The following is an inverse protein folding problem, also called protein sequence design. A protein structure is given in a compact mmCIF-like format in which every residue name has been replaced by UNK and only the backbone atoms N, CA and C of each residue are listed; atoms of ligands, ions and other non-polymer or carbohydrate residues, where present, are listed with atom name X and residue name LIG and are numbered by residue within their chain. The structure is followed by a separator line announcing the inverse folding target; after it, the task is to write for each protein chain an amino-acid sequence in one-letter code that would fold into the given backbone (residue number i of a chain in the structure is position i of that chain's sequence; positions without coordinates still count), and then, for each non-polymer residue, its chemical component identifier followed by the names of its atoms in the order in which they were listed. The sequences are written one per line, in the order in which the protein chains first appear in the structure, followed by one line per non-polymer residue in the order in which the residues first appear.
data_IF_105438441167
#
_entry.id   IF_105438441167
#
_cell.length_a   1.000
_cell.length_b   1.000
_cell.length_c   1.000
_cell.angle_alpha   90.00
_cell.angle_beta   90.00
_cell.angle_gamma   90.00
#
_symmetry.space_group_name_H-M   'P 1'
#
loop_
_entity.id
_entity.type
_entity.pdbx_description
1 polymer ?
#
# COMPACT_ATOMS: atom_id res chain seq x y z
N UNK A 1 -54.92 -2.63 36.12
CA UNK A 1 -54.58 -2.57 34.75
C UNK A 1 -54.97 -0.47 33.97
N UNK A 2 -56.07 -0.35 34.08
CA UNK A 2 -56.23 0.91 33.48
C UNK A 2 -55.00 2.27 34.06
N UNK A 3 -54.80 2.07 34.84
CA UNK A 3 -53.16 2.92 34.52
C UNK A 3 -52.51 3.06 33.72
N UNK A 4 -51.74 1.62 33.76
CA UNK A 4 -50.48 1.15 32.92
C UNK A 4 -51.41 1.71 31.31
N UNK A 5 -52.50 1.22 30.75
CA UNK A 5 -53.22 1.66 29.25
C UNK A 5 -53.05 3.32 29.52
N UNK A 6 -53.57 4.40 30.54
CA UNK A 6 -53.30 5.38 30.37
C UNK A 6 -52.36 6.00 30.59
N UNK A 7 -50.78 5.32 30.90
CA UNK A 7 -49.48 5.91 30.56
C UNK A 7 -49.13 5.31 29.27
N UNK A 8 -49.55 4.69 29.03
CA UNK A 8 -48.98 4.00 27.48
C UNK A 8 -49.96 4.60 26.69
N UNK A 9 -51.11 5.35 26.75
CA UNK A 9 -51.87 6.46 25.69
C UNK A 9 -51.36 7.93 25.50
N UNK A 10 -50.74 8.03 26.84
CA UNK A 10 -50.50 9.66 27.24
C UNK A 10 -49.08 9.36 26.23
N UNK A 11 -48.12 8.77 26.38
CA UNK A 11 -46.84 8.32 25.93
C UNK A 11 -46.94 7.62 24.52
N UNK A 12 -48.13 7.34 23.73
CA UNK A 12 -48.31 7.67 22.60
C UNK A 12 -49.14 9.11 21.69
N UNK A 13 -49.35 9.69 21.90
CA UNK A 13 -49.52 10.81 21.75
C UNK A 13 -48.74 12.01 22.29
N UNK A 14 -47.99 11.73 23.15
CA UNK A 14 -46.46 12.47 23.03
C UNK A 14 -45.45 12.09 21.83
N UNK A 15 -45.33 10.74 21.18
CA UNK A 15 -44.72 10.32 20.06
C UNK A 15 -45.57 11.53 18.74
N UNK A 16 -47.00 11.73 18.55
CA UNK A 16 -47.38 12.21 17.90
C UNK A 16 -46.99 13.30 17.55
N UNK A 17 -46.46 14.47 18.12
CA UNK A 17 -46.15 16.11 18.54
C UNK A 17 -45.02 16.08 18.04
N UNK A 18 -43.81 15.24 17.74
CA UNK A 18 -43.02 15.48 17.42
C UNK A 18 -42.81 15.35 15.69
N UNK A 19 -43.83 16.13 14.92
CA UNK A 19 -43.56 16.49 13.48
C UNK A 19 -42.77 17.81 13.10
N UNK A 20 -42.01 17.80 12.84
CA UNK A 20 -40.93 18.40 12.51
C UNK A 20 -41.45 19.49 11.57
N UNK A 21 -41.57 20.67 12.12
CA UNK A 21 -41.85 22.24 11.77
C UNK A 21 -41.01 22.28 10.68
N UNK A 22 -41.63 22.53 9.85
CA UNK A 22 -41.41 23.54 8.11
C UNK A 22 -40.92 25.07 8.50
N UNK A 23 -40.02 25.30 7.96
CA UNK A 23 -39.75 26.99 7.65
C UNK A 23 -39.24 26.73 6.34
N UNK A 24 -39.79 28.22 6.06
CA UNK A 24 -38.83 28.54 4.94
C UNK A 24 -37.72 29.84 4.86
N UNK A 25 -36.28 29.28 4.17
CA UNK A 25 -35.62 30.05 4.37
C UNK A 25 -35.58 31.15 2.49
N UNK A 26 -35.69 31.72 2.57
CA UNK A 26 -35.51 32.90 1.84
C UNK A 26 -34.46 33.96 1.72
N UNK A 27 -33.87 34.44 0.72
CA UNK A 27 -33.30 35.95 0.87
C UNK A 27 -32.26 36.24 -0.51
N UNK A 28 -31.11 36.77 -0.21
CA UNK A 28 -30.65 36.95 -1.94
C UNK A 28 -29.03 36.74 -1.25
N UNK A 29 -27.81 36.56 -2.47
CA UNK A 29 -26.65 36.82 -2.48
C UNK A 29 -26.45 37.32 -3.25
N UNK A 30 -25.32 38.61 -2.67
CA UNK A 30 -24.80 39.51 -3.37
C UNK A 30 -23.21 39.41 -3.37
N UNK A 31 -22.56 40.01 -4.17
CA UNK A 31 -20.93 40.10 -3.52
C UNK A 31 -21.05 41.68 -3.16
N UNK A 32 -19.39 41.97 -2.74
CA UNK A 32 -19.28 43.24 -1.94
C UNK A 32 -19.76 44.19 -2.39
N UNK A 33 -20.16 44.56 -3.68
CA UNK A 33 -20.22 45.68 -4.61
C UNK A 33 -21.77 45.84 -4.49
N UNK A 34 -22.39 44.77 -3.51
CA UNK A 34 -24.18 44.59 -3.58
C UNK A 34 -24.22 44.18 -5.11
N UNK A 35 -23.70 43.43 -5.54
CA UNK A 35 -24.57 42.94 -7.14
C UNK A 35 -24.91 41.65 -6.82
N UNK A 36 -26.48 41.51 -7.45
CA UNK A 36 -26.71 40.01 -7.20
C UNK A 36 -25.93 38.71 -7.81
N UNK A 37 -25.71 37.91 -7.39
CA UNK A 37 -25.17 36.51 -7.34
C UNK A 37 -25.98 35.73 -8.13
N UNK A 38 -26.03 35.73 -9.63
CA UNK A 38 -26.85 34.85 -10.52
C UNK A 38 -26.15 33.11 -10.50
N UNK A 39 -27.15 32.35 -10.26
CA UNK A 39 -26.96 31.03 -9.98
C UNK A 39 -25.80 30.27 -8.59
N UNK A 40 -25.85 31.25 -7.89
CA UNK A 40 -25.56 30.69 -6.81
C UNK A 40 -26.05 29.72 -6.05
N UNK A 41 -25.52 28.52 -5.50
CA UNK A 41 -26.17 27.37 -5.21
C UNK A 41 -26.11 27.36 -3.36
N UNK A 42 -27.18 27.10 -3.24
CA UNK A 42 -27.42 27.41 -1.51
C UNK A 42 -27.71 25.98 -0.81
N UNK A 43 -27.16 25.23 -0.13
CA UNK A 43 -27.16 23.58 0.28
C UNK A 43 -27.43 24.15 1.45
N UNK A 44 -28.04 22.82 1.99
CA UNK A 44 -28.14 22.08 3.30
C UNK A 44 -28.24 20.94 3.48
N UNK A 45 -26.52 20.51 3.76
CA UNK A 45 -26.32 18.98 3.49
C UNK A 45 -26.67 18.37 4.40
N UNK A 46 -27.30 18.65 5.11
CA UNK A 46 -27.95 17.82 6.41
C UNK A 46 -29.74 17.17 5.87
N UNK A 47 -30.31 17.91 5.17
CA UNK A 47 -31.75 17.83 4.95
C UNK A 47 -31.54 17.17 3.15
N UNK A 48 -30.37 17.17 2.40
CA UNK A 48 -30.62 16.72 1.36
C UNK A 48 -31.27 17.69 0.49
N UNK A 49 -31.35 19.06 0.78
CA UNK A 49 -32.18 20.29 -0.30
C UNK A 49 -31.11 21.11 -0.47
N UNK A 50 -31.01 21.69 -1.82
CA UNK A 50 -30.46 22.50 -2.39
C UNK A 50 -31.74 23.73 -3.42
N UNK A 51 -30.99 24.57 -3.60
CA UNK A 51 -32.20 26.09 -4.22
C UNK A 51 -30.39 26.50 -4.97
N UNK A 52 -31.13 27.50 -6.17
CA UNK A 52 -29.71 28.09 -6.66
C UNK A 52 -30.42 29.92 -7.16
N UNK A 53 -29.89 30.63 -7.01
CA UNK A 53 -30.49 31.46 -6.93
C UNK A 53 -30.80 31.88 -8.00
N UNK A 54 -32.33 32.96 -8.07
CA UNK A 54 -32.47 33.69 -9.27
C UNK A 54 -31.17 34.49 -10.19
N UNK A 55 -31.57 35.38 -11.77
CA UNK A 55 -30.94 36.52 -12.15
C UNK A 55 -30.63 37.78 -10.95
N UNK A 56 -31.87 37.94 -10.24
CA UNK A 56 -31.87 39.09 -8.80
C UNK A 56 -31.31 38.51 -7.87
N UNK A 57 -30.28 37.50 -8.25
CA UNK A 57 -29.45 36.83 -6.38
C UNK A 57 -30.90 35.89 -5.75
N UNK A 58 -31.60 35.83 -5.91
CA UNK A 58 -33.19 35.89 -4.66
C UNK A 58 -33.26 34.23 -4.63
N UNK A 59 -32.95 33.76 -3.95
CA UNK A 59 -33.32 32.20 -3.31
C UNK A 59 -34.29 31.57 -2.37
N UNK A 60 -35.02 30.55 -2.56
CA UNK A 60 -35.99 29.78 -1.21
C UNK A 60 -36.08 28.67 -1.87
N UNK A 61 -36.16 28.32 0.01
CA UNK A 61 -35.60 26.75 0.14
C UNK A 61 -36.58 26.40 1.70
N UNK A 62 -37.52 25.32 1.42
CA UNK A 62 -38.24 24.91 2.43
C UNK A 62 -37.48 23.75 3.26
N UNK A 63 -37.31 23.78 4.37
CA UNK A 63 -36.58 23.02 5.26
C UNK A 63 -37.19 22.74 6.82
N UNK A 64 -37.07 21.57 6.95
CA UNK A 64 -37.82 21.16 8.09
C UNK A 64 -36.35 21.70 9.49
N UNK A 65 -37.30 22.44 10.37
CA UNK A 65 -36.65 22.93 11.62
C UNK A 65 -35.90 21.47 12.65
N UNK A 66 -34.83 21.85 12.95
CA UNK A 66 -34.03 21.11 13.95
C UNK A 66 -33.07 21.89 15.13
N UNK A 67 -32.30 21.47 15.84
CA UNK A 67 -31.90 22.67 16.66
C UNK A 67 -30.52 23.57 16.19
N UNK A 68 -30.26 22.91 15.26
CA UNK A 68 -29.01 24.01 14.43
C UNK A 68 -29.22 23.28 12.80
N UNK A 69 -29.69 24.51 11.97
CA UNK A 69 -29.28 24.42 10.67
C UNK A 69 -28.34 24.36 9.98
N UNK A 70 -27.49 23.98 9.24
CA UNK A 70 -26.31 24.64 8.22
C UNK A 70 -26.65 24.68 7.15
N UNK A 71 -26.47 25.87 6.92
CA UNK A 71 -26.31 26.43 5.15
C UNK A 71 -25.14 26.93 4.75
N UNK A 72 -25.00 26.63 3.55
CA UNK A 72 -23.87 26.43 2.75
C UNK A 72 -24.46 27.43 1.56
N UNK A 73 -23.25 28.60 1.45
CA UNK A 73 -23.66 28.97 0.05
C UNK A 73 -22.48 29.49 -0.59
N UNK A 74 -22.20 29.03 -2.14
CA UNK A 74 -21.30 28.60 -2.53
C UNK A 74 -21.72 28.88 -4.30
N UNK A 75 -20.52 30.10 -4.65
CA UNK A 75 -20.70 30.70 -6.01
C UNK A 75 -19.11 30.03 -6.92
N UNK A 76 -18.70 30.20 -8.02
CA UNK A 76 -18.10 29.80 -9.02
C UNK A 76 -16.81 31.09 -8.63
N UNK A 77 -15.50 31.16 -8.31
CA UNK A 77 -15.09 32.60 -8.06
C UNK A 77 -15.25 33.49 -6.74
N UNK A 78 -16.00 32.71 -5.44
CA UNK A 78 -15.95 33.70 -4.70
C UNK A 78 -15.87 32.55 -3.78
N UNK A 79 -15.58 33.32 -2.47
CA UNK A 79 -15.32 32.33 -1.05
C UNK A 79 -16.48 31.58 -0.53
N UNK A 80 -16.73 30.58 -0.50
CA UNK A 80 -18.15 29.64 0.25
C UNK A 80 -18.06 30.24 1.91
N UNK A 81 -19.30 30.29 1.84
CA UNK A 81 -20.15 31.23 3.64
C UNK A 81 -20.59 30.12 3.95
N UNK A 82 -20.80 29.73 5.37
CA UNK A 82 -21.73 28.97 5.85
C UNK A 82 -22.16 29.42 7.23
N UNK A 83 -23.22 29.86 7.10
CA UNK A 83 -24.39 30.21 8.48
C UNK A 83 -24.95 28.95 8.67
N UNK A 84 -25.33 29.22 9.91
CA UNK A 84 -25.91 28.10 11.35
C UNK A 84 -27.22 29.17 11.78
N UNK A 85 -28.36 28.44 11.45
CA UNK A 85 -29.73 28.80 12.27
C UNK A 85 -29.96 28.05 13.60
N UNK A 86 -30.26 28.13 14.26
CA UNK A 86 -30.61 28.28 15.71
C UNK A 86 -32.28 27.75 15.67
N UNK A 87 -32.82 26.80 15.88
CA UNK A 87 -33.99 26.19 16.00
C UNK A 87 -34.94 27.72 14.98
N UNK A 88 -34.47 27.36 13.81
CA UNK A 88 -35.53 28.33 12.60
C UNK A 88 -36.90 27.73 12.59
N UNK A 89 -37.60 29.18 13.08
CA UNK A 89 -39.40 28.96 12.67
C UNK A 89 -40.07 29.60 11.72
N UNK A 90 -41.09 29.39 11.14
CA UNK A 90 -41.77 30.38 10.11
C UNK A 90 -40.56 30.51 8.79
N UNK A 91 -40.87 31.97 8.46
CA UNK A 91 -40.03 32.45 7.84
C UNK A 91 -39.04 33.35 7.97
N UNK A 92 -38.42 32.84 7.54
CA UNK A 92 -36.34 33.31 7.84
C UNK A 92 -35.87 33.86 6.67
N UNK A 93 -35.30 35.13 6.88
CA UNK A 93 -35.14 36.31 5.72
C UNK A 93 -33.13 36.16 5.69
N UNK A 94 -32.70 35.70 4.95
CA UNK A 94 -31.06 35.98 5.00
C UNK A 94 -30.37 36.51 3.73
N UNK A 95 -30.02 37.84 4.39
CA UNK A 95 -28.68 38.16 3.03
C UNK A 95 -26.88 38.04 3.09
N UNK A 96 -26.83 37.37 2.22
CA UNK A 96 -25.63 37.08 2.44
C UNK A 96 -24.87 37.69 1.40
N UNK A 97 -23.63 38.18 1.81
CA UNK A 97 -22.35 38.52 1.17
C UNK A 97 -21.22 38.10 0.73
N UNK A 98 -21.11 37.48 -0.49
CA UNK A 98 -19.70 36.63 -0.79
C UNK A 98 -18.83 37.08 -1.02
N UNK A 99 -17.82 37.14 -0.84
CA UNK A 99 -16.35 37.46 -1.21
C UNK A 99 -15.82 37.13 -2.71
N UNK A 100 -15.62 37.60 -3.24
CA UNK A 100 -14.66 36.90 -4.48
C UNK A 100 -13.38 36.31 -4.07
N UNK A 101 -13.33 34.86 -4.08
CA UNK A 101 -11.78 34.45 -4.08
C UNK A 101 -11.01 35.05 -5.15
N UNK A 102 -10.34 35.95 -4.77
CA UNK A 102 -8.90 36.21 -6.36
C UNK A 102 -8.29 34.39 -5.66
N UNK A 103 -8.81 33.60 -6.54
CA UNK A 103 -8.34 32.56 -6.99
C UNK A 103 -7.07 33.35 -7.70
N UNK A 104 -5.75 33.52 -7.20
CA UNK A 104 -4.97 34.02 -7.95
C UNK A 104 -4.78 31.93 -7.24
N UNK A 105 -4.74 31.27 -8.89
CA UNK A 105 -4.46 30.04 -9.01
C UNK A 105 -3.28 30.51 -8.36
N UNK A 106 -2.97 29.71 -7.18
CA UNK A 106 -2.19 29.34 -6.52
C UNK A 106 -1.02 28.88 -7.75
N UNK A 107 -0.15 30.06 -8.03
CA UNK A 107 0.88 29.75 -8.96
C UNK A 107 1.31 28.71 -8.93
N UNK A 108 1.18 27.40 -9.75
CA UNK A 108 1.81 26.45 -9.81
C UNK A 108 2.91 26.97 -9.84
N UNK A 109 3.73 27.52 -8.28
CA UNK A 109 5.16 27.52 -7.69
C UNK A 109 5.41 26.19 -8.01
N UNK A 110 5.59 25.67 -9.30
CA UNK A 110 6.77 24.79 -10.03
C UNK A 110 7.76 25.11 -9.23
N UNK A 111 8.25 24.99 -7.48
CA UNK A 111 9.52 25.18 -6.95
C UNK A 111 10.08 24.37 -7.61
N UNK A 112 10.71 24.56 -8.59
CA UNK A 112 11.84 23.63 -9.49
C UNK A 112 11.97 22.56 -8.71
N UNK A 113 11.81 21.03 -8.58
CA UNK A 113 12.27 20.50 -7.89
C UNK A 113 13.09 20.91 -7.35
N UNK A 114 13.81 21.37 -6.08
CA UNK A 114 15.18 21.77 -5.86
C UNK A 114 16.00 20.42 -6.34
N UNK A 115 17.21 20.33 -7.13
CA UNK A 115 17.85 19.56 -7.55
C UNK A 115 18.24 18.74 -6.42
N UNK A 116 16.98 17.40 -6.02
CA UNK A 116 17.85 17.13 -4.63
C UNK A 116 18.86 16.66 -4.84
N UNK A 117 20.12 16.55 -4.64
CA UNK A 117 21.59 16.25 -4.68
C UNK A 117 21.14 14.57 -5.37
N UNK A 118 20.28 13.94 -4.49
CA UNK A 118 19.82 12.51 -4.39
C UNK A 118 18.86 11.93 -5.56
N UNK A 119 18.59 12.68 -6.75
CA UNK A 119 17.35 12.12 -7.61
C UNK A 119 16.18 11.28 -7.19
N UNK A 120 16.36 10.69 -5.95
CA UNK A 120 15.34 10.10 -4.87
C UNK A 120 14.12 10.49 -5.64
N UNK A 121 13.44 10.15 -6.40
CA UNK A 121 11.77 10.37 -6.04
C UNK A 121 11.15 9.79 -4.97
N UNK A 122 10.09 10.33 -4.35
CA UNK A 122 9.50 10.32 -3.02
C UNK A 122 7.65 9.86 -3.90
N UNK A 123 7.74 8.29 -3.83
CA UNK A 123 6.21 7.78 -4.09
C UNK A 123 5.02 7.96 -3.12
N UNK A 124 3.96 8.12 -3.47
CA UNK A 124 3.13 8.41 -3.02
C UNK A 124 2.95 7.23 -2.19
N UNK A 125 2.30 6.88 -1.03
CA UNK A 125 1.81 5.68 0.18
C UNK A 125 0.60 5.43 -0.29
N UNK A 126 -0.24 6.74 -0.71
CA UNK A 126 -1.72 6.14 -1.02
C UNK A 126 -2.05 5.82 -2.19
N UNK A 127 -0.97 5.65 -3.59
CA UNK A 127 -1.27 4.73 -4.71
C UNK A 127 -0.99 3.29 -4.44
N UNK A 128 -0.22 3.22 -3.34
CA UNK A 128 0.04 1.73 -3.18
C UNK A 128 -1.17 0.75 -2.84
N UNK A 129 -2.00 1.88 -2.23
CA UNK A 129 -3.93 1.12 -2.25
C UNK A 129 -4.37 0.92 -3.77
N UNK A 130 -4.10 1.91 -4.79
CA UNK A 130 -4.80 2.60 -5.51
C UNK A 130 -4.17 1.15 -7.17
N UNK A 131 -2.98 0.88 -6.93
CA UNK A 131 -2.57 -0.10 -7.94
C UNK A 131 -2.67 -1.15 -8.10
N UNK A 132 -3.16 -1.73 -9.02
CA UNK A 132 -3.52 -3.24 -9.10
C UNK A 132 -2.81 -4.19 -9.14
N UNK A 133 -1.90 -5.20 -8.26
CA UNK A 133 -1.32 -6.26 -7.68
C UNK A 133 -1.79 -7.51 -7.90
N UNK A 134 -1.05 -8.11 -8.85
CA UNK A 134 -1.86 -9.68 -8.88
C UNK A 134 -1.18 -10.76 -7.68
N UNK A 135 -0.13 -10.01 -6.96
CA UNK A 135 0.51 -10.73 -5.50
C UNK A 135 0.20 -10.18 -4.46
N UNK A 136 -0.35 -8.77 -4.57
CA UNK A 136 -0.69 -8.26 -3.28
C UNK A 136 0.50 -7.49 -3.01
N UNK A 137 1.31 -7.36 -3.66
CA UNK A 137 3.16 -6.99 -2.98
C UNK A 137 3.00 -5.34 -3.46
N UNK A 138 1.84 -4.04 -2.60
CA UNK A 138 1.88 -2.93 -3.13
C UNK A 138 3.00 -2.37 -3.68
N UNK A 139 4.04 -1.86 -2.96
CA UNK A 139 5.27 -1.04 -2.85
C UNK A 139 6.04 -1.28 -4.51
N UNK A 140 6.55 -2.93 -4.03
CA UNK A 140 6.97 -3.34 -5.66
C UNK A 140 6.02 -2.80 -6.87
N UNK A 141 4.95 -3.10 -7.09
CA UNK A 141 3.92 -3.10 -7.60
C UNK A 141 3.52 -1.06 -8.14
N UNK A 142 3.82 -0.26 -7.21
CA UNK A 142 4.09 0.53 -7.79
C UNK A 142 5.53 1.16 -8.01
N UNK A 143 6.46 0.59 -7.87
CA UNK A 143 8.12 0.53 -8.32
C UNK A 143 8.08 0.11 -9.23
N UNK A 144 7.54 -0.77 -10.09
CA UNK A 144 6.86 -1.50 -11.55
C UNK A 144 6.52 -0.67 -12.68
N UNK A 145 5.86 0.42 -11.99
CA UNK A 145 5.61 1.24 -12.38
C UNK A 145 6.04 2.55 -13.24
N UNK A 146 7.25 2.57 -12.76
CA UNK A 146 8.42 3.90 -12.67
C UNK A 146 8.96 3.60 -13.82
N UNK A 147 9.29 5.07 -14.77
CA UNK A 147 10.27 4.81 -15.83
C UNK A 147 11.00 4.08 -15.54
N UNK A 148 11.44 3.21 -16.71
CA UNK A 148 12.81 2.77 -16.59
C UNK A 148 12.61 1.35 -16.32
N UNK A 149 11.61 1.06 -15.48
CA UNK A 149 11.40 -0.15 -14.71
C UNK A 149 10.45 -1.34 -15.20
N UNK A 150 11.32 -2.47 -15.33
CA UNK A 150 10.62 -3.84 -15.97
C UNK A 150 10.33 -5.20 -15.41
N UNK A 151 9.96 -5.55 -15.69
CA UNK A 151 9.35 -7.23 -15.10
C UNK A 151 9.37 -8.33 -16.11
N UNK A 152 9.76 -9.37 -15.23
CA UNK A 152 9.73 -10.93 -15.91
C UNK A 152 8.33 -11.26 -15.94
N UNK A 153 7.51 -10.67 -15.10
CA UNK A 153 6.27 -11.69 -14.19
C UNK A 153 5.48 -10.75 -13.61
N UNK A 154 3.95 -10.73 -13.95
CA UNK A 154 3.53 -9.89 -12.93
C UNK A 154 2.82 -10.26 -11.53
N UNK A 155 3.32 -11.88 -11.52
CA UNK A 155 2.89 -12.71 -9.62
C UNK A 155 4.69 -12.36 -9.22
N UNK A 156 5.66 -11.96 -9.76
CA UNK A 156 6.41 -11.42 -9.44
C UNK A 156 6.60 -10.28 -8.16
N UNK A 157 7.87 -10.35 -7.47
CA UNK A 157 8.15 -9.12 -6.64
C UNK A 157 9.21 -8.22 -7.00
N UNK A 158 9.91 -9.14 -7.89
CA UNK A 158 11.46 -8.98 -8.64
C UNK A 158 11.63 -7.69 -9.63
N UNK A 159 12.02 -7.03 -9.60
CA UNK A 159 11.95 -5.66 -10.89
C UNK A 159 13.17 -5.49 -11.48
N UNK A 160 13.80 -5.41 -12.73
CA UNK A 160 14.98 -5.13 -13.16
C UNK A 160 14.92 -3.25 -13.62
N UNK A 161 15.71 -2.77 -13.27
CA UNK A 161 16.12 -1.43 -13.67
C UNK A 161 17.04 -1.06 -14.73
N UNK A 162 16.77 -0.03 -16.05
CA UNK A 162 17.55 0.21 -16.91
C UNK A 162 18.42 -1.07 -17.20
N UNK A 163 17.82 -1.66 -17.51
CA UNK A 163 18.64 -3.34 -17.83
C UNK A 163 19.61 -3.78 -16.88
N UNK A 164 19.55 -3.40 -16.01
CA UNK A 164 20.56 -4.40 -14.79
C UNK A 164 19.35 -5.56 -14.34
N UNK A 165 20.25 -6.15 -13.39
CA UNK A 165 19.09 -7.24 -13.15
C UNK A 165 19.16 -7.10 -11.76
N UNK A 166 17.67 -7.99 -11.31
CA UNK A 166 17.01 -7.83 -9.65
C UNK A 166 17.83 -7.53 -9.10
N UNK A 167 19.08 -8.42 -8.96
CA UNK A 167 19.82 -8.40 -7.74
C UNK A 167 20.77 -7.24 -7.02
N UNK A 168 20.86 -6.44 -8.83
CA UNK A 168 21.67 -5.02 -8.42
C UNK A 168 20.66 -4.21 -7.97
N UNK A 169 19.54 -4.16 -7.51
CA UNK A 169 18.75 -3.31 -6.46
C UNK A 169 19.32 -3.38 -5.25
N UNK A 170 19.43 -1.90 -5.15
CA UNK A 170 19.41 -1.88 -2.72
C UNK A 170 17.86 -2.05 -2.43
N UNK A 171 17.51 -2.55 -1.54
CA UNK A 171 16.68 -2.39 -0.92
C UNK A 171 16.77 -1.69 0.92
N UNK A 172 16.44 -0.46 1.09
CA UNK A 172 16.90 -0.10 2.83
C UNK A 172 15.50 0.22 3.01
N UNK A 173 15.31 -0.44 4.70
CA UNK A 173 14.09 -0.31 5.79
C UNK A 173 14.72 0.79 6.78
N UNK A 174 14.07 1.88 6.90
CA UNK A 174 14.93 2.83 7.92
C UNK A 174 16.52 3.15 8.03
N UNK A 175 17.00 3.22 7.12
CA UNK A 175 18.59 3.58 6.79
C UNK A 175 19.71 2.07 6.76
N UNK A 176 18.68 0.62 7.31
CA UNK A 176 19.19 -0.47 7.28
C UNK A 176 19.10 -1.16 5.71
N UNK A 177 20.36 -1.86 5.07
CA UNK A 177 20.13 -2.22 3.86
C UNK A 177 19.41 -3.50 3.98
N UNK A 178 18.68 -4.27 3.41
CA UNK A 178 17.82 -5.63 3.49
C UNK A 178 18.83 -6.81 2.44
N UNK A 179 19.77 -8.01 3.15
CA UNK A 179 20.35 -8.13 2.12
C UNK A 179 19.10 -9.41 1.46
N UNK A 180 19.42 -9.81 0.15
CA UNK A 180 18.41 -10.58 -0.38
C UNK A 180 16.75 -10.47 0.03
N UNK A 181 16.15 -9.19 -0.38
CA UNK A 181 14.75 -8.73 -0.39
C UNK A 181 13.73 -9.30 -1.24
N UNK A 182 14.69 -10.31 -2.19
CA UNK A 182 14.16 -11.32 -3.19
C UNK A 182 14.51 -12.18 -3.27
N UNK A 183 13.77 -13.55 -3.26
CA UNK A 183 13.71 -14.70 -3.56
C UNK A 183 14.73 -15.09 -4.73
N UNK A 184 15.94 -15.88 -5.06
CA UNK A 184 16.75 -15.54 -6.06
C UNK A 184 16.09 -16.60 -7.31
N UNK A 185 15.36 -17.23 -6.88
CA UNK A 185 14.22 -17.93 -8.44
C UNK A 185 13.68 -17.37 -9.38
N UNK A 186 13.83 -17.08 -10.48
CA UNK A 186 13.50 -16.31 -11.30
C UNK A 186 12.25 -17.46 -11.70
N UNK A 187 10.75 -17.11 -12.16
CA UNK A 187 9.77 -17.30 -12.37
C UNK A 187 8.49 -17.35 -12.02
N UNK A 188 7.99 -18.17 -11.78
CA UNK A 188 6.76 -18.35 -11.66
C UNK A 188 6.13 -18.04 -9.56
N UNK A 189 7.32 -18.01 -9.14
CA UNK A 189 7.23 -18.38 -7.75
C UNK A 189 7.92 -17.43 -6.66
N UNK A 190 8.11 -16.65 -6.98
CA UNK A 190 8.61 -15.16 -6.31
C UNK A 190 7.46 -15.14 -4.87
N UNK A 191 8.57 -14.71 -4.12
CA UNK A 191 8.19 -14.85 -2.21
C UNK A 191 7.45 -13.54 -2.46
N UNK A 192 6.85 -13.40 -1.24
CA UNK A 192 6.27 -11.83 -0.45
C UNK A 192 7.95 -11.12 -0.81
N UNK A 193 7.41 -9.83 -1.29
CA UNK A 193 8.40 -8.72 -0.65
C UNK A 193 8.86 -8.76 1.13
N UNK A 194 10.07 -8.49 1.03
CA UNK A 194 10.17 -8.12 2.32
C UNK A 194 9.62 -6.87 3.38
N UNK A 195 9.14 -6.38 2.12
CA UNK A 195 8.30 -4.84 2.61
C UNK A 195 7.25 -5.42 2.83
N UNK A 196 6.50 -4.46 4.05
CA UNK A 196 5.28 -4.87 4.41
C UNK A 196 4.30 -3.18 4.09
N UNK A 197 3.16 -3.16 3.24
CA UNK A 197 2.94 -2.05 2.67
C UNK A 197 2.03 -1.15 4.05
N UNK A 198 1.78 -2.29 4.67
CA UNK A 198 0.83 -1.80 5.97
C UNK A 198 2.02 -0.91 6.90
N UNK A 199 3.18 -1.26 7.05
CA UNK A 199 4.00 -0.56 8.06
C UNK A 199 4.78 0.38 7.44
N UNK A 200 4.70 0.82 6.23
CA UNK A 200 4.90 1.84 5.56
C UNK A 200 4.37 3.42 5.19
N UNK A 201 5.53 4.13 5.58
CA UNK A 201 5.30 5.61 5.48
C UNK A 201 5.64 6.36 4.35
N UNK A 202 6.85 6.27 4.20
CA UNK A 202 7.67 6.89 2.56
C UNK A 202 8.58 6.02 2.07
N UNK A 203 8.00 6.41 0.86
CA UNK A 203 8.64 5.46 -0.28
C UNK A 203 9.46 6.25 -1.14
N UNK A 204 10.87 5.84 -1.12
CA UNK A 204 12.28 6.48 -1.94
C UNK A 204 12.46 5.71 -2.97
N UNK A 205 12.18 6.14 -3.98
CA UNK A 205 12.75 5.39 -5.14
C UNK A 205 13.87 6.12 -6.23
N UNK A 206 15.04 5.41 -6.27
CA UNK A 206 15.83 5.95 -8.04
C UNK A 206 16.09 4.71 -8.85
N UNK A 207 16.43 5.17 -10.05
CA UNK A 207 16.75 4.47 -11.04
C UNK A 207 18.49 4.98 -11.65
N UNK A 208 18.80 5.63 -10.79
CA UNK A 208 20.23 5.97 -10.39
C UNK A 208 20.22 7.61 -10.15
N UNK A 209 21.73 7.84 -10.23
CA UNK A 209 22.18 9.22 -9.41
C UNK A 209 21.70 8.76 -7.73
N UNK A 210 21.83 8.24 -7.40
CA UNK A 210 21.55 8.23 -5.95
C UNK A 210 22.39 8.64 -4.90
N UNK A 211 22.45 9.29 -3.97
CA UNK A 211 22.97 9.42 -2.39
C UNK A 211 24.25 8.48 -1.95
N UNK A 212 25.58 9.00 -2.21
CA UNK A 212 26.56 7.88 -1.66
C UNK A 212 26.48 6.82 -0.20
N UNK A 213 25.19 7.52 0.47
CA UNK A 213 24.81 6.57 1.23
C UNK A 213 24.27 5.53 0.81
N UNK A 214 23.90 5.03 -0.57
CA UNK A 214 23.13 4.09 -0.87
C UNK A 214 24.39 3.15 -1.74
N UNK A 215 25.37 2.57 -1.04
CA UNK A 215 26.32 2.11 -2.10
C UNK A 215 26.10 0.54 -2.40
N UNK A 216 27.25 -0.15 -3.04
CA UNK A 216 27.32 -1.77 -3.58
C UNK A 216 26.17 -2.02 -4.34
N UNK A 217 25.54 -1.46 -5.27
CA UNK A 217 24.22 -1.77 -6.04
C UNK A 217 24.00 -0.82 -7.13
N UNK A 218 24.27 -1.40 -8.18
CA UNK A 218 24.38 0.13 -9.66
C UNK A 218 23.09 -0.08 -10.15
N UNK A 219 22.35 -0.43 -9.99
CA UNK A 219 20.82 -0.36 -11.05
C UNK A 219 19.70 0.70 -10.09
N UNK A 220 19.43 0.29 -8.69
CA UNK A 220 18.32 1.28 -8.15
C UNK A 220 18.85 1.18 -6.67
N UNK A 221 17.95 2.28 -6.01
CA UNK A 221 17.91 2.01 -4.68
C UNK A 221 16.37 2.56 -4.27
N UNK A 222 15.84 1.75 -3.15
CA UNK A 222 14.29 1.92 -2.67
C UNK A 222 14.75 1.93 -1.29
N UNK A 223 14.48 3.08 -0.68
CA UNK A 223 14.09 3.54 0.45
C UNK A 223 13.13 3.55 0.98
N UNK A 224 12.96 2.67 2.09
CA UNK A 224 11.38 2.83 2.71
C UNK A 224 11.90 3.02 4.12
N UNK A 225 10.79 3.88 4.86
CA UNK A 225 10.58 4.50 5.99
C UNK A 225 9.32 4.02 6.63
N UNK A 226 9.45 3.36 7.54
CA UNK A 226 8.29 2.55 8.38
C UNK A 226 7.18 3.88 9.46
N UNK A 227 6.57 3.85 9.56
CA UNK A 227 5.48 4.75 9.96
C UNK A 227 6.08 4.83 11.13
N UNK A 228 5.81 5.84 12.41
CA UNK A 228 5.44 5.88 13.34
C UNK A 228 4.60 6.48 14.15
N UNK A 229 3.90 5.99 14.98
CA UNK A 229 2.37 6.07 15.49
C UNK A 229 2.65 7.10 17.08
N UNK A 230 1.96 8.31 16.87
CA UNK A 230 2.35 9.17 17.88
C UNK A 230 1.06 9.40 18.45
N UNK A 231 0.58 9.44 19.98
CA UNK A 231 -0.72 9.59 20.34
C UNK A 231 -0.44 11.40 20.82
N UNK A 232 -1.13 12.22 20.36
CA UNK A 232 -1.19 13.75 20.86
C UNK A 232 -1.67 13.93 22.02
N UNK A 233 -2.22 13.26 22.72
CA UNK A 233 -2.85 12.75 23.97
C UNK A 233 -2.00 12.16 24.94
N UNK A 234 -2.48 11.59 26.53
CA UNK A 234 -2.27 10.68 26.92
C UNK A 234 -3.17 9.37 26.74
N UNK A 235 -3.75 9.59 25.99
CA UNK A 235 -4.81 8.07 24.95
C UNK A 235 -3.80 7.83 23.78
N UNK A 236 -3.33 6.08 24.15
CA UNK A 236 -2.92 5.62 23.20
C UNK A 236 -3.68 5.83 22.04
N UNK A 237 -2.91 5.66 20.99
CA UNK A 237 -3.42 5.42 19.14
C UNK A 237 -3.86 3.96 18.98
N UNK A 238 -4.26 3.05 18.43
CA UNK A 238 -4.26 1.65 18.32
C UNK A 238 -5.22 1.56 16.49
N UNK A 239 -4.18 1.48 15.73
CA UNK A 239 -4.63 0.90 14.23
C UNK A 239 -4.15 -0.18 13.69
N UNK A 240 -5.18 -1.03 13.37
CA UNK A 240 -5.16 -2.28 12.74
C UNK A 240 -5.88 -2.47 11.66
N UNK A 241 -5.17 -3.69 10.65
CA UNK A 241 -6.10 -4.13 9.58
C UNK A 241 -5.96 -5.13 9.53
N UNK A 242 -6.83 -6.31 8.90
CA UNK A 242 -7.40 -7.34 8.32
C UNK A 242 -7.52 -7.61 7.54
N UNK A 243 -6.98 -8.39 6.28
CA UNK A 243 -7.18 -8.35 4.85
C UNK A 243 -7.22 -10.11 4.90
N UNK A 244 -8.46 -10.66 3.95
CA UNK A 244 -8.01 -12.13 3.43
C UNK A 244 -8.85 -12.27 1.87
N UNK A 245 -8.04 -13.20 1.17
CA UNK A 245 -8.51 -13.01 -0.51
C UNK A 245 -8.06 -14.63 -0.41
N UNK A 246 -8.02 -15.00 -1.60
CA UNK A 246 -8.14 -16.26 -2.53
C UNK A 246 -6.01 -16.52 -2.53
N UNK A 247 -5.45 -15.37 -2.35
CA UNK A 247 -4.12 -15.51 -2.35
C UNK A 247 -3.55 -15.29 -1.25
N UNK A 248 -4.25 -15.07 0.01
CA UNK A 248 -4.03 -15.38 1.37
C UNK A 248 -4.65 -14.35 2.54
N UNK A 249 -3.88 -14.87 3.93
CA UNK A 249 -4.39 -13.33 4.65
C UNK A 249 -3.15 -12.46 4.85
N UNK A 250 -3.79 -11.19 5.62
CA UNK A 250 -2.63 -10.55 6.45
C UNK A 250 -3.49 -10.12 7.77
N UNK A 251 -2.71 -9.79 8.86
CA UNK A 251 -2.83 -9.06 9.89
C UNK A 251 -1.87 -8.21 10.15
N UNK A 252 -2.36 -7.07 10.50
CA UNK A 252 -1.81 -6.05 11.23
C UNK A 252 -2.21 -4.76 12.43
N UNK A 253 -1.18 -4.97 13.11
CA UNK A 253 -1.90 -4.01 14.53
C UNK A 253 -0.84 -2.93 14.65
N UNK A 254 -1.56 -1.78 15.30
CA UNK A 254 -0.21 -0.63 15.39
C UNK A 254 -0.89 0.25 16.61
N UNK A 255 0.25 -0.08 17.86
CA UNK A 255 0.02 0.68 18.82
C UNK A 255 1.06 2.02 18.62
N UNK A 256 0.11 3.27 19.36
CA UNK A 256 1.23 4.50 19.51
C UNK A 256 0.47 5.46 20.94
N UNK A 257 1.98 5.35 21.46
CA UNK A 257 1.89 6.58 22.78
C UNK A 257 2.44 7.28 22.23
N UNK A 258 2.70 8.56 23.33
CA UNK A 258 3.43 10.17 22.98
C UNK A 258 5.15 9.38 23.18
N UNK A 259 5.69 8.66 23.18
CA UNK A 259 6.74 7.81 23.36
C UNK A 259 7.21 6.53 22.57
N UNK A 260 6.30 5.72 22.28
CA UNK A 260 6.56 4.24 21.89
C UNK A 260 5.53 4.29 21.16
N UNK A 261 5.91 3.97 19.62
CA UNK A 261 5.48 3.05 18.59
C UNK A 261 5.60 1.60 18.53
N UNK A 262 4.61 0.96 17.91
CA UNK A 262 4.82 -0.18 17.99
C UNK A 262 3.90 -1.39 17.53
N UNK A 263 4.66 -1.41 15.87
CA UNK A 263 3.72 -2.22 15.13
C UNK A 263 4.33 -3.80 14.79
N UNK A 264 3.11 -4.10 14.21
CA UNK A 264 3.16 -5.43 13.99
C UNK A 264 2.42 -6.06 12.94
N UNK A 265 3.31 -7.31 12.20
CA UNK A 265 2.16 -7.46 11.36
C UNK A 265 2.72 -9.21 10.89
N UNK A 266 1.39 -9.80 10.17
CA UNK A 266 1.31 -11.44 9.83
C UNK A 266 1.10 -11.47 8.76
N UNK A 267 2.19 -12.10 7.78
CA UNK A 267 1.16 -12.30 6.47
C UNK A 267 1.28 -13.69 6.10
N UNK A 268 0.50 -14.06 5.45
CA UNK A 268 0.13 -15.97 4.75
C UNK A 268 0.09 -15.19 3.64
N UNK A 269 0.48 -16.28 2.56
CA UNK A 269 0.59 -15.54 0.77
C UNK A 269 0.37 -17.27 0.74
N UNK A 270 -0.57 -17.58 -0.50
CA UNK A 270 -0.36 -18.46 -1.56
C UNK A 270 -0.66 -17.98 -2.68
N UNK A 271 0.08 -18.44 -3.87
CA UNK A 271 -0.38 -18.10 -5.22
C UNK A 271 -0.84 -19.36 -5.87
N UNK A 272 -0.94 -20.72 -4.98
CA UNK A 272 -1.22 -22.13 -6.02
C UNK A 272 -2.85 -22.27 -6.32
N UNK A 273 -3.66 -21.24 -5.90
CA UNK A 273 -4.80 -20.88 -6.75
C UNK A 273 -4.79 -20.26 -8.42
N UNK A 274 -3.79 -19.38 -8.36
CA UNK A 274 -3.84 -18.40 -9.47
C UNK A 274 -3.16 -19.44 -10.53
N UNK A 275 -1.97 -20.54 -9.92
CA UNK A 275 -0.77 -21.20 -10.75
C UNK A 275 -1.78 -22.08 -11.09
N UNK A 276 -2.72 -22.66 -10.34
CA UNK A 276 -3.65 -23.57 -11.06
C UNK A 276 -4.57 -23.39 -11.95
N UNK A 277 -4.61 -22.52 -12.27
CA UNK A 277 -5.45 -22.03 -13.31
C UNK A 277 -4.33 -21.62 -14.85
N UNK A 278 -3.64 -21.78 -14.70
CA UNK A 278 -2.71 -21.43 -15.95
C UNK A 278 -1.59 -22.53 -16.20
N UNK A 279 -1.76 -22.59 -17.47
CA UNK A 279 -1.07 -23.93 -18.67
C UNK A 279 0.19 -23.41 -18.10
N UNK A 280 0.57 -24.16 -16.55
CA UNK A 280 2.05 -24.31 -16.57
C UNK A 280 2.64 -25.23 -16.63
N UNK A 281 3.99 -25.52 -16.50
CA UNK A 281 4.82 -27.23 -16.69
C UNK A 281 4.63 -27.75 -15.34
N UNK A 282 3.54 -28.14 -14.66
CA UNK A 282 3.14 -28.45 -13.51
C UNK A 282 2.81 -27.69 -12.65
N UNK A 283 2.29 -28.78 -11.30
CA UNK A 283 1.68 -28.09 -10.35
C UNK A 283 2.85 -27.35 -9.61
N UNK A 284 2.48 -25.93 -9.12
CA UNK A 284 2.81 -24.94 -8.59
C UNK A 284 2.58 -24.77 -7.16
N UNK A 285 2.63 -25.16 -5.87
CA UNK A 285 2.30 -24.53 -4.54
C UNK A 285 3.49 -24.14 -3.72
N UNK A 286 3.34 -22.57 -4.46
CA UNK A 286 4.33 -22.07 -3.33
C UNK A 286 3.43 -21.39 -1.88
N UNK A 287 3.58 -21.03 -0.75
CA UNK A 287 3.52 -20.84 0.60
C UNK A 287 4.40 -20.10 1.27
N UNK A 288 3.79 -18.67 1.74
CA UNK A 288 4.78 -17.84 2.12
C UNK A 288 4.11 -17.61 3.33
N UNK A 289 5.07 -17.34 4.69
CA UNK A 289 4.38 -16.41 6.16
C UNK A 289 5.49 -16.24 6.70
N UNK A 290 5.23 -14.61 6.92
CA UNK A 290 6.53 -14.10 7.49
C UNK A 290 5.14 -13.13 9.27
N UNK A 291 6.51 -13.14 9.91
CA UNK A 291 5.90 -12.44 10.82
C UNK A 291 6.93 -10.74 10.85
N UNK A 292 6.45 -9.53 11.27
CA UNK A 292 7.36 -8.35 11.21
C UNK A 292 7.02 -7.79 12.37
N UNK A 293 8.05 -7.38 13.16
CA UNK A 293 7.50 -6.02 14.28
C UNK A 293 8.70 -5.13 14.15
N UNK A 294 8.16 -3.50 14.27
CA UNK A 294 9.31 -2.81 14.54
C UNK A 294 8.36 -1.54 15.44
N UNK A 295 9.26 -1.58 16.21
CA UNK A 295 9.43 -0.55 17.54
C UNK A 295 10.17 0.41 17.50
N UNK A 296 9.58 1.81 17.86
CA UNK A 296 10.09 2.89 18.02
C UNK A 296 10.20 3.98 19.14
N UNK A 297 10.57 3.99 20.24
CA UNK A 297 11.07 4.61 21.23
C UNK A 297 11.82 5.67 21.54
N UNK A 298 11.02 6.47 21.51
CA UNK A 298 11.69 8.39 21.71
C UNK A 298 11.14 8.82 23.34
N UNK A 299 12.33 8.31 24.37
CA UNK A 299 12.47 8.67 25.51
C UNK A 299 11.88 10.12 25.88
N UNK A 300 12.32 10.60 24.67
CA UNK A 300 12.94 12.40 25.46
C UNK A 300 13.32 12.95 23.46
N UNK A 301 12.75 14.36 23.39
CA UNK A 301 13.99 14.83 22.53
C UNK A 301 14.84 14.53 21.73
N UNK A 302 15.52 13.98 22.24
CA UNK A 302 17.22 13.85 22.16
C UNK A 302 17.83 12.06 21.83
N UNK A 303 16.81 11.46 22.38
CA UNK A 303 17.07 10.33 22.14
C UNK A 303 15.92 9.44 21.05
N UNK A 304 16.41 8.81 20.46
CA UNK A 304 15.53 7.85 19.52
C UNK A 304 16.08 6.39 19.49
N UNK A 305 15.22 5.34 19.96
CA UNK A 305 15.61 3.82 19.68
C UNK A 305 14.92 3.40 18.63
N UNK A 306 15.17 2.56 18.21
CA UNK A 306 14.39 1.49 16.79
C UNK A 306 14.49 0.13 16.87
N UNK A 307 13.77 -0.52 16.57
CA UNK A 307 14.18 -2.09 16.51
C UNK A 307 13.23 -2.59 15.08
N UNK A 308 13.69 -2.91 14.50
CA UNK A 308 13.13 -3.96 13.57
C UNK A 308 13.12 -5.35 13.56
N UNK A 309 12.09 -6.40 13.78
CA UNK A 309 12.39 -7.94 13.34
C UNK A 309 11.71 -8.40 12.79
N UNK A 310 12.17 -9.40 11.99
CA UNK A 310 11.72 -9.71 10.75
C UNK A 310 12.17 -11.69 10.56
N UNK A 311 10.92 -12.33 10.43
CA UNK A 311 11.32 -13.69 10.31
C UNK A 311 10.21 -13.90 9.26
N UNK A 312 10.66 -15.01 8.48
CA UNK A 312 9.64 -15.47 7.11
C UNK A 312 10.53 -16.82 7.10
N UNK A 313 9.45 -18.14 6.79
CA UNK A 313 9.36 -19.23 6.32
C UNK A 313 8.68 -19.48 5.44
N UNK A 314 9.68 -19.74 3.91
CA UNK A 314 8.47 -19.60 2.40
C UNK A 314 8.82 -21.53 2.19
N UNK A 315 7.85 -21.83 1.60
CA UNK A 315 8.29 -23.53 1.05
C UNK A 315 8.02 -23.23 -0.45
N UNK A 316 8.28 -23.94 -1.32
CA UNK A 316 7.91 -24.09 -2.36
C UNK A 316 8.05 -25.59 -2.81
N UNK A 317 6.56 -26.08 -3.30
CA UNK A 317 6.50 -27.58 -4.28
C UNK A 317 6.33 -27.22 -5.43
N UNK A 318 6.79 -27.96 -6.47
CA UNK A 318 6.31 -28.27 -7.56
C UNK A 318 6.44 -29.70 -7.89
N UNK A 319 5.49 -30.42 -8.79
CA UNK A 319 5.22 -31.35 -9.21
C UNK A 319 4.66 -30.99 -10.93
N UNK A 320 6.21 -31.93 -11.25
CA UNK A 320 5.94 -32.03 -13.38
C UNK A 320 4.52 -32.69 -13.82
N UNK A 321 4.32 -31.84 -14.64
CA UNK A 321 2.83 -32.77 -15.20
C UNK A 321 3.21 -33.53 -16.68
N UNK A 322 2.65 -34.70 -16.85
CA UNK A 322 2.81 -35.52 -18.28
C UNK A 322 2.81 -34.13 -19.11
N UNK A 323 3.26 -34.52 -20.59
CA UNK A 323 2.82 -33.75 -21.71
C UNK A 323 3.08 -34.51 -22.56
N UNK A 324 2.33 -34.45 -24.06
CA UNK A 324 2.35 -34.88 -24.88
C UNK A 324 2.26 -33.56 -25.93
N UNK A 325 3.54 -33.45 -27.19
CA UNK A 325 3.28 -31.99 -28.24
C UNK A 325 3.84 -32.72 -29.53
N UNK A 326 2.63 -32.65 -30.13
CA UNK A 326 2.94 -32.84 -31.87
C UNK A 326 3.34 -31.78 -32.16
N UNK A 327 4.22 -32.10 -33.23
CA UNK A 327 4.74 -31.33 -34.62
C UNK A 327 5.44 -31.69 -35.63
N UNK A 328 5.44 -30.84 -36.81
CA UNK A 328 5.77 -31.55 -38.21
C UNK A 328 4.87 -31.03 -39.24
N UNK A 329 4.80 -32.18 -39.47
CA UNK A 329 3.66 -31.33 -41.35
C UNK A 329 2.66 -32.13 -41.52
N UNK A 330 1.72 -31.73 -42.35
CA UNK A 330 0.43 -32.51 -42.27
C UNK A 330 0.55 -34.04 -42.74
N UNK A 331 1.73 -34.24 -43.55
CA UNK A 331 1.90 -35.61 -44.28
C UNK A 331 2.85 -36.06 -43.00
N UNK A 332 3.48 -35.89 -41.98
CA UNK A 332 4.03 -36.79 -40.98
C UNK A 332 4.56 -35.92 -39.81
N UNK A 333 3.59 -36.10 -39.07
CA UNK A 333 3.15 -35.72 -37.24
C UNK A 333 4.22 -36.48 -36.22
N UNK A 334 4.38 -35.86 -35.92
CA UNK A 334 5.25 -36.55 -34.84
C UNK A 334 4.75 -35.92 -33.63
N UNK A 335 4.59 -37.75 -32.15
CA UNK A 335 4.23 -37.11 -31.05
C UNK A 335 5.28 -37.11 -30.45
N UNK A 336 5.91 -36.53 -29.55
CA UNK A 336 6.78 -36.39 -28.20
C UNK A 336 5.90 -36.52 -27.11
N UNK A 337 5.76 -37.33 -26.08
CA UNK A 337 5.10 -37.20 -24.84
C UNK A 337 6.65 -37.49 -24.21
N UNK A 338 6.26 -37.01 -22.95
CA UNK A 338 7.54 -36.98 -21.62
C UNK A 338 6.29 -37.24 -20.59
N UNK A 339 6.85 -38.42 -19.78
CA UNK A 339 5.93 -38.89 -18.75
C UNK A 339 6.64 -38.62 -17.47
N UNK A 340 6.35 -37.68 -16.08
CA UNK A 340 7.11 -37.34 -15.01
C UNK A 340 6.84 -38.13 -14.19
N UNK A 341 7.50 -38.04 -13.31
CA UNK A 341 7.75 -38.38 -11.95
C UNK A 341 8.82 -38.11 -10.60
N UNK A 342 8.31 -37.54 -9.89
CA UNK A 342 9.14 -37.00 -8.87
C UNK A 342 8.80 -35.68 -8.38
N UNK A 343 9.73 -34.81 -7.54
CA UNK A 343 8.52 -33.70 -6.85
C UNK A 343 10.61 -33.05 -6.96
N UNK A 344 10.03 -31.16 -6.94
CA UNK A 344 10.54 -30.23 -5.93
C UNK A 344 10.58 -29.58 -4.78
N UNK A 345 11.53 -29.47 -3.33
CA UNK A 345 10.49 -29.23 -2.59
C UNK A 345 12.06 -28.24 -1.63
N UNK A 346 11.40 -27.07 -2.01
CA UNK A 346 12.57 -25.91 -1.43
C UNK A 346 11.67 -24.78 0.11
N UNK A 347 12.87 -24.56 0.82
CA UNK A 347 12.59 -24.05 2.02
C UNK A 347 13.56 -22.89 1.95
N UNK A 348 13.27 -21.30 2.17
CA UNK A 348 13.53 -20.36 2.55
C UNK A 348 13.29 -19.54 3.83
N UNK A 349 14.37 -20.07 5.07
CA UNK A 349 14.07 -19.54 6.15
C UNK A 349 14.47 -18.12 6.46
N UNK A 350 14.02 -17.09 6.81
CA UNK A 350 14.90 -15.91 7.06
C UNK A 350 14.94 -15.15 8.53
N UNK A 351 15.88 -15.14 8.97
CA UNK A 351 15.81 -14.23 10.05
C UNK A 351 16.41 -12.66 10.08
N UNK A 352 15.90 -11.52 10.17
CA UNK A 352 16.39 -10.28 10.20
C UNK A 352 16.29 -9.61 11.29
N UNK A 353 17.21 -8.66 11.99
CA UNK A 353 16.97 -7.89 13.08
C UNK A 353 17.65 -6.94 12.57
N UNK A 354 17.35 -5.22 13.12
CA UNK A 354 18.26 -4.77 13.59
C UNK A 354 17.65 -3.48 14.63
N UNK A 355 18.85 -2.86 15.28
CA UNK A 355 18.73 -2.08 16.18
C UNK A 355 19.23 -0.76 16.04
N UNK A 356 19.09 0.36 16.47
CA UNK A 356 18.71 1.34 15.87
C UNK A 356 19.03 2.94 17.66
N UNK A 357 20.14 3.35 17.30
CA UNK A 357 20.20 4.52 18.41
C UNK A 357 20.11 5.50 17.78
N UNK A 358 19.58 6.97 17.72
CA UNK A 358 20.01 8.22 17.44
C UNK A 358 20.00 8.96 18.58
N UNK A 359 21.23 9.70 18.70
CA UNK A 359 21.09 10.78 19.44
C UNK A 359 21.05 12.34 18.75
N UNK A 360 20.09 13.22 18.83
CA UNK A 360 19.82 14.70 18.49
C UNK A 360 21.01 15.36 19.81
N UNK A 361 22.01 16.34 18.85
CA UNK A 361 22.40 16.81 20.00
C UNK A 361 22.05 18.51 19.77
N UNK A 362 21.62 18.78 18.70
CA UNK A 362 21.19 20.01 18.21
C UNK A 362 20.14 19.79 17.22
N UNK A 363 19.67 20.91 17.08
CA UNK A 363 18.32 20.71 15.92
C UNK A 363 18.85 20.27 14.46
N UNK A 364 19.79 20.85 14.20
CA UNK A 364 20.80 20.19 13.09
C UNK A 364 21.94 19.25 13.40
N UNK A 365 21.87 18.53 14.30
CA UNK A 365 23.17 17.96 14.51
C UNK A 365 22.55 16.21 14.77
N UNK A 366 22.62 15.50 14.24
CA UNK A 366 22.32 13.99 14.95
C UNK A 366 23.32 12.85 14.46
N UNK A 367 23.49 12.18 15.50
CA UNK A 367 24.55 10.87 14.94
C UNK A 367 23.94 9.94 15.34
N UNK A 368 23.51 8.69 14.81
CA UNK A 368 22.95 7.36 14.63
C UNK A 368 23.84 6.62 14.44
N UNK A 369 24.13 5.33 15.26
CA UNK A 369 24.17 4.06 15.61
C UNK A 369 23.35 2.97 14.96
N UNK A 370 23.30 2.53 13.31
CA UNK A 370 22.50 1.26 13.33
C UNK A 370 23.52 -0.12 13.38
N UNK A 371 23.00 -0.84 14.32
CA UNK A 371 23.25 -2.65 13.61
C UNK A 371 22.21 -3.33 12.72
N UNK A 372 22.58 -4.49 12.32
CA UNK A 372 21.90 -5.58 11.68
C UNK A 372 22.40 -6.73 11.91
N UNK A 373 21.39 -7.86 11.72
CA UNK A 373 21.97 -9.22 11.66
C UNK A 373 20.69 -9.70 10.82
N UNK A 374 20.69 -10.40 9.41
CA UNK A 374 20.91 -11.12 8.56
C UNK A 374 21.15 -12.61 9.20
N UNK A 375 20.44 -13.61 8.62
CA UNK A 375 20.19 -15.21 8.80
C UNK A 375 19.58 -15.99 7.53
N UNK A 376 20.06 -16.49 6.91
CA UNK A 376 18.94 -17.38 5.71
C UNK A 376 19.42 -18.59 6.03
N UNK A 377 17.93 -19.71 5.64
CA UNK A 377 18.52 -20.98 5.28
C UNK A 377 18.07 -21.56 4.60
N UNK A 378 18.32 -21.78 3.46
CA UNK A 378 17.94 -22.34 2.20
C UNK A 378 18.25 -23.70 1.48
N UNK A 379 17.08 -24.20 1.36
CA UNK A 379 17.39 -25.28 0.91
C UNK A 379 16.48 -25.99 -0.26
N UNK A 380 17.24 -26.57 -1.48
CA UNK A 380 16.56 -27.19 -2.90
C UNK A 380 16.48 -28.08 -3.12
N UNK A 381 15.43 -29.05 -3.06
CA UNK A 381 15.59 -30.49 -2.99
C UNK A 381 14.76 -31.29 -4.44
N UNK A 382 15.30 -31.46 -5.05
CA UNK A 382 14.60 -31.93 -6.09
C UNK A 382 14.79 -33.55 -6.46
N UNK A 383 13.95 -34.37 -7.06
CA UNK A 383 14.43 -35.32 -7.27
C UNK A 383 12.94 -35.39 -8.34
N UNK A 384 13.72 -35.55 -9.99
CA UNK A 384 12.73 -35.44 -11.09
C UNK A 384 13.04 -36.78 -11.97
N UNK A 385 12.13 -37.25 -12.34
CA UNK A 385 12.32 -38.27 -13.73
C UNK A 385 11.46 -37.78 -14.53
N UNK A 386 12.12 -38.14 -15.82
CA UNK A 386 11.56 -37.46 -17.29
C UNK A 386 11.96 -38.89 -18.03
N UNK A 387 10.36 -39.71 -18.43
CA UNK A 387 10.80 -40.88 -19.24
C UNK A 387 10.12 -40.37 -20.65
N UNK A 388 10.58 -39.81 -21.93
CA UNK A 388 10.30 -39.74 -22.94
C UNK A 388 9.86 -40.96 -24.75
N UNK A 389 8.47 -40.28 -25.02
CA UNK A 389 8.54 -41.17 -26.32
C UNK A 389 8.41 -40.38 -27.29
N UNK A 390 9.16 -40.74 -28.50
CA UNK A 390 9.17 -39.57 -29.65
C UNK A 390 8.41 -41.03 -30.53
N UNK A 391 7.02 -40.46 -31.30
CA UNK A 391 6.45 -41.52 -32.27
C UNK A 391 6.17 -41.10 -33.38
N UNK A 392 5.87 -41.11 -34.12
CA UNK A 392 5.35 -41.14 -35.85
C UNK A 392 4.21 -41.28 -35.61
N UNK A 393 2.85 -40.17 -35.98
CA UNK A 393 2.00 -40.72 -35.74
C UNK A 393 1.11 -41.25 -36.71
N UNK A 394 1.23 -41.35 -37.88
CA UNK A 394 0.74 -42.27 -39.07
C UNK A 394 1.31 -43.67 -38.66
N UNK A 395 2.06 -43.56 -38.64
CA UNK A 395 2.81 -45.44 -38.86
C UNK A 395 2.99 -45.76 -37.34
N UNK A 396 2.88 -45.19 -35.79
CA UNK A 396 2.87 -45.76 -34.99
C UNK A 396 4.59 -45.81 -34.21
N UNK A 397 5.17 -45.68 -35.50
CA UNK A 397 6.39 -46.01 -35.17
C UNK A 397 7.41 -45.48 -34.29
N UNK A 398 8.39 -45.99 -33.35
CA UNK A 398 8.67 -45.45 -32.34
C UNK A 398 10.56 -44.84 -32.98
N UNK A 399 10.29 -43.62 -32.41
CA UNK A 399 11.67 -42.99 -33.46
C UNK A 399 12.32 -42.81 -32.16
N UNK A 400 12.56 -43.08 -31.00
CA UNK A 400 13.09 -42.83 -29.94
C UNK A 400 12.03 -42.87 -28.92
N UNK A 401 12.83 -43.32 -27.31
CA UNK A 401 12.71 -43.50 -26.33
C UNK A 401 13.96 -43.06 -25.12
N UNK A 402 13.85 -42.36 -23.79
CA UNK A 402 14.58 -42.03 -23.52
C UNK A 402 14.20 -41.82 -21.88
N UNK A 403 14.86 -41.93 -20.90
CA UNK A 403 14.71 -41.37 -19.61
C UNK A 403 16.37 -39.85 -19.30
N UNK A 404 15.50 -39.38 -18.18
CA UNK A 404 16.45 -38.53 -17.86
C UNK A 404 16.24 -38.33 -15.91
N UNK A 405 17.31 -37.95 -15.45
CA UNK A 405 16.93 -37.79 -14.01
C UNK A 405 17.57 -36.73 -13.51
N UNK A 406 16.62 -35.93 -12.66
CA UNK A 406 17.30 -34.75 -11.76
C UNK A 406 17.31 -35.08 -10.33
N UNK A 407 18.66 -34.92 -9.74
CA UNK A 407 18.40 -34.86 -8.20
C UNK A 407 19.26 -34.24 -7.94
N UNK A 408 19.21 -33.16 -6.67
CA UNK A 408 19.98 -32.49 -5.97
C UNK A 408 19.13 -32.26 -4.96
N UNK A 409 20.54 -31.49 -4.05
CA UNK A 409 20.17 -31.64 -2.74
C UNK A 409 21.10 -30.25 -2.41
N UNK A 410 20.71 -29.12 -2.44
CA UNK A 410 21.01 -27.89 -1.91
C UNK A 410 20.74 -26.85 -0.62
N UNK A 411 22.13 -26.27 -0.64
CA UNK A 411 21.71 -26.07 1.01
C UNK A 411 22.56 -24.21 1.07
N UNK A 412 22.03 -23.85 1.43
CA UNK A 412 22.82 -22.45 1.52
C UNK A 412 22.59 -21.45 3.23
N UNK A 413 23.56 -21.52 3.31
CA UNK A 413 23.54 -20.68 4.81
C UNK A 413 24.31 -19.54 4.74
N UNK A 414 23.69 -17.97 5.13
CA UNK A 414 24.09 -17.10 4.92
C UNK A 414 23.90 -16.14 6.00
N UNK A 415 25.09 -15.60 6.76
CA UNK A 415 24.80 -14.77 7.84
C UNK A 415 25.72 -13.72 7.73
N UNK A 416 25.44 -12.75 7.97
CA UNK A 416 25.65 -11.37 7.52
C UNK A 416 25.40 -10.11 8.64
N UNK A 417 26.40 -9.47 9.24
CA UNK A 417 26.35 -8.66 10.59
C UNK A 417 26.80 -7.36 9.46
N UNK A 418 26.07 -6.27 9.99
CA UNK A 418 26.55 -4.93 9.50
C UNK A 418 26.24 -4.01 10.59
N UNK A 419 27.49 -3.10 10.65
CA UNK A 419 27.73 -1.45 11.74
C UNK A 419 26.98 -0.36 11.13
N UNK A 420 26.62 0.67 11.00
CA UNK A 420 26.59 1.95 10.23
C UNK A 420 26.66 2.90 11.52
N UNK A 421 27.52 3.99 11.09
CA UNK A 421 27.49 5.18 11.96
C UNK A 421 27.21 6.08 11.33
N UNK A 422 26.04 7.05 11.32
CA UNK A 422 25.66 8.18 10.42
C UNK A 422 25.61 9.52 10.79
N UNK A 423 26.14 10.47 10.91
CA UNK A 423 26.38 11.48 11.18
C UNK A 423 25.48 12.79 10.08
N UNK A 424 24.75 13.41 10.76
CA UNK A 424 23.86 14.50 10.11
C UNK A 424 23.82 15.51 10.49
N UNK A 425 24.40 16.46 9.51
CA UNK A 425 24.44 17.99 9.81
C UNK A 425 23.89 18.90 8.93
N UNK A 426 23.09 19.69 9.44
CA UNK A 426 22.52 20.94 8.47
C UNK A 426 23.01 22.38 8.30
N UNK A 427 23.69 22.31 7.54
CA UNK A 427 24.42 23.67 6.98
C UNK A 427 23.28 24.64 7.02
N UNK A 428 23.02 25.68 7.46
CA UNK A 428 22.27 27.21 7.39
C UNK A 428 22.39 27.45 6.01
N UNK A 429 21.78 27.52 5.15
CA UNK A 429 22.22 28.22 3.76
C UNK A 429 21.65 29.90 4.43
N UNK A 430 22.75 30.56 4.43
CA UNK A 430 22.97 32.15 4.53
C UNK A 430 22.18 32.53 3.29
#
# INVERSE_FOLDING_TARGET
MKNRLLILTICLIATIKMMAQEFTLHGKVVDENNQPLEFAIVSVASQGKTAVTSLKGDYSLKLHSADSVVVKFSYIGFKTKTKVLRRPRGKQTLLVVLRETSTNLDEVNIKGEKIQSDQIQELKTKDMKMTPSANGNGVESLVQQQAGVSTHNELSSQYNVRGGAFDENSVYINNVEVFRPFLVRSGQQEGLSVINPYMVDKIGFSTGGYAAKYGDKMSSALDITYKTLKAKSKKPVVEGSLAASLLGADAYIGLGTQKLSWLNSVRYKTTSYLLGSMETKGEYKPNYLDYQTYLSYQPNKRWKLDFIGYISDNHYNFEPEDRETKFGTMENVKSFRVYFDGQEKDRFLTYFGTLGITRQFTANTSLSLLGSAFYTKEQEKYDIQGQYWLDETETSENLGVGTYFEHARNYLTARVMSAKLMLKHKVKKH
#
